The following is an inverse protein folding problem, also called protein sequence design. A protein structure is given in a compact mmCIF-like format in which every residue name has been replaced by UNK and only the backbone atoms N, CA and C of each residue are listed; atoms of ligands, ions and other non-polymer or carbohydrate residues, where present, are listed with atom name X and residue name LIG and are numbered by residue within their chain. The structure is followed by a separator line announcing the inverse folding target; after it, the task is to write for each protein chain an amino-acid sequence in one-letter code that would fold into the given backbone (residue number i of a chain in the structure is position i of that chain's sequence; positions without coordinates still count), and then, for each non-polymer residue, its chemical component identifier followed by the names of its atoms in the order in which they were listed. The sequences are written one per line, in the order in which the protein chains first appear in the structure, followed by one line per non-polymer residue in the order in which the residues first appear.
data_IF_279934839510
#
_entry.id   IF_279934839510
#
_cell.length_a   1.000
_cell.length_b   1.000
_cell.length_c   1.000
_cell.angle_alpha   90.00
_cell.angle_beta   90.00
_cell.angle_gamma   90.00
#
_symmetry.space_group_name_H-M   'P 1'
#
loop_
_entity.id
_entity.type
_entity.pdbx_description
1 polymer ?
#
# COMPACT_ATOMS: atom_id res chain seq x y z
N UNK A 1 -17.65 -27.51 -2.02
CA UNK A 1 -19.04 -27.58 -2.58
C UNK A 1 -19.76 -26.41 -2.27
N UNK A 2 -20.52 -25.91 -3.24
CA UNK A 2 -21.65 -24.78 -3.28
C UNK A 2 -22.87 -24.87 -3.16
N UNK A 3 -23.31 -24.22 -1.60
CA UNK A 3 -24.32 -24.58 -1.05
C UNK A 3 -25.29 -23.76 -0.98
N UNK A 4 -26.57 -23.40 -1.37
CA UNK A 4 -27.51 -22.87 -1.27
C UNK A 4 -26.99 -21.79 -0.68
N UNK A 5 -27.40 -20.41 -0.70
CA UNK A 5 -26.81 -19.43 0.09
C UNK A 5 -25.74 -18.73 0.14
N UNK A 6 -25.07 -19.29 -0.43
CA UNK A 6 -23.51 -19.15 -1.14
C UNK A 6 -23.74 -18.08 -1.54
N UNK A 7 -22.75 -17.07 -1.10
CA UNK A 7 -22.18 -16.16 -1.99
C UNK A 7 -21.05 -15.96 -2.82
N UNK A 8 -20.89 -14.94 -3.82
CA UNK A 8 -20.00 -15.66 -4.87
C UNK A 8 -19.21 -14.58 -5.28
N UNK A 9 -18.22 -13.72 -5.95
CA UNK A 9 -17.81 -13.20 -7.11
C UNK A 9 -17.73 -13.44 -8.59
N UNK A 10 -18.60 -12.83 -9.38
CA UNK A 10 -18.55 -12.90 -10.61
C UNK A 10 -18.11 -11.68 -11.04
N UNK A 11 -17.45 -11.62 -12.51
CA UNK A 11 -16.80 -10.69 -13.01
C UNK A 11 -17.82 -9.43 -13.26
N UNK A 12 -17.53 -8.32 -13.34
CA UNK A 12 -18.22 -7.02 -13.57
C UNK A 12 -17.96 -6.01 -14.49
N UNK A 13 -17.90 -5.13 -15.72
CA UNK A 13 -17.47 -4.58 -16.18
C UNK A 13 -17.03 -3.24 -15.67
N UNK A 14 -17.87 -2.81 -14.59
CA UNK A 14 -17.76 -1.36 -13.63
C UNK A 14 -16.74 -1.39 -12.88
N UNK A 15 -17.10 -2.36 -11.65
CA UNK A 15 -16.75 -2.29 -10.55
C UNK A 15 -15.63 -3.49 -10.78
N UNK A 16 -15.59 -4.20 -11.50
CA UNK A 16 -14.18 -5.40 -11.96
C UNK A 16 -15.15 -6.77 -11.12
N UNK A 17 -15.29 -6.66 -10.15
CA UNK A 17 -16.24 -8.04 -9.39
C UNK A 17 -17.27 -7.65 -8.68
N UNK A 18 -18.63 -8.50 -8.91
CA UNK A 18 -19.89 -7.79 -7.97
C UNK A 18 -20.42 -9.39 -6.90
N UNK A 19 -21.41 -8.77 -6.28
CA UNK A 19 -21.43 -10.18 -5.57
C UNK A 19 -23.17 -10.71 -5.81
N UNK A 20 -22.76 -11.72 -5.57
CA UNK A 20 -24.03 -12.78 -5.87
C UNK A 20 -24.41 -13.99 -5.24
N UNK A 21 -25.52 -14.26 -5.02
CA UNK A 21 -25.98 -15.63 -3.98
C UNK A 21 -26.26 -16.85 -4.48
N UNK A 22 -25.68 -17.65 -4.31
CA UNK A 22 -26.64 -19.07 -4.59
C UNK A 22 -28.24 -19.61 -4.62
N UNK A 23 -29.10 -19.48 -5.51
CA UNK A 23 -30.55 -20.15 -5.57
C UNK A 23 -30.49 -21.46 -5.43
N UNK A 24 -29.65 -22.14 -5.35
CA UNK A 24 -29.72 -23.77 -5.52
C UNK A 24 -28.83 -24.16 -5.67
N UNK A 25 -28.30 -25.71 -4.76
CA UNK A 25 -26.83 -26.25 -4.51
C UNK A 25 -26.44 -26.60 -6.24
N UNK A 26 -25.28 -26.55 -6.17
CA UNK A 26 -24.07 -26.94 -7.17
C UNK A 26 -24.34 -28.48 -7.02
N UNK A 27 -24.39 -29.22 -8.15
CA UNK A 27 -24.37 -30.42 -8.41
C UNK A 27 -22.94 -30.64 -8.95
N UNK A 28 -22.18 -31.33 -8.95
CA UNK A 28 -21.01 -31.94 -9.74
C UNK A 28 -21.81 -32.20 -11.48
N UNK A 29 -20.88 -31.77 -12.29
CA UNK A 29 -21.44 -31.89 -14.10
C UNK A 29 -22.31 -30.63 -14.25
N UNK A 30 -23.18 -30.34 -12.93
CA UNK A 30 -23.68 -28.47 -13.88
C UNK A 30 -23.11 -27.60 -14.44
N UNK A 31 -23.85 -27.40 -15.99
CA UNK A 31 -22.92 -26.53 -16.57
C UNK A 31 -23.39 -24.73 -16.07
N UNK A 32 -24.27 -24.77 -15.40
CA UNK A 32 -24.53 -23.01 -15.17
C UNK A 32 -24.72 -22.92 -13.93
N UNK A 33 -24.87 -21.79 -12.93
CA UNK A 33 -24.85 -21.25 -11.46
C UNK A 33 -26.60 -20.85 -12.09
N UNK A 34 -27.38 -20.88 -10.79
CA UNK A 34 -28.21 -19.91 -10.27
C UNK A 34 -28.27 -19.00 -9.51
N UNK A 35 -28.22 -17.62 -9.83
CA UNK A 35 -27.83 -16.64 -8.95
C UNK A 35 -28.70 -15.75 -8.94
N UNK A 36 -28.53 -14.94 -7.83
CA UNK A 36 -29.10 -13.81 -7.66
C UNK A 36 -28.15 -12.58 -7.01
N UNK A 37 -28.23 -11.39 -7.67
CA UNK A 37 -27.63 -10.53 -7.81
C UNK A 37 -28.10 -9.47 -6.40
N UNK A 38 -27.53 -8.62 -5.81
CA UNK A 38 -27.88 -7.52 -4.95
C UNK A 38 -28.59 -6.74 -4.92
N UNK A 39 -28.71 -6.69 -6.45
CA UNK A 39 -30.10 -6.01 -6.87
C UNK A 39 -31.56 -6.35 -6.78
N UNK A 40 -31.42 -8.08 -6.68
CA UNK A 40 -32.37 -8.96 -6.61
C UNK A 40 -32.88 -9.49 -7.71
N UNK A 41 -32.14 -9.91 -9.07
CA UNK A 41 -32.69 -9.89 -10.10
C UNK A 41 -31.77 -11.01 -9.98
N UNK A 42 -32.42 -12.13 -10.80
CA UNK A 42 -32.07 -13.46 -10.90
C UNK A 42 -31.43 -13.58 -12.30
N UNK A 43 -30.13 -13.75 -12.26
CA UNK A 43 -29.40 -14.74 -13.30
C UNK A 43 -28.66 -15.79 -13.30
N UNK A 44 -28.88 -16.71 -14.98
CA UNK A 44 -28.19 -17.46 -14.95
C UNK A 44 -26.64 -17.60 -15.15
N UNK A 45 -26.08 -18.15 -14.56
CA UNK A 45 -24.38 -18.27 -14.77
C UNK A 45 -23.77 -19.33 -15.63
N UNK A 46 -23.33 -18.91 -17.01
CA UNK A 46 -22.59 -19.99 -17.68
C UNK A 46 -21.42 -20.05 -17.01
N UNK A 47 -20.92 -21.45 -16.81
CA UNK A 47 -19.54 -22.08 -16.39
C UNK A 47 -19.04 -22.36 -17.76
N UNK A 48 -17.65 -21.78 -17.77
CA UNK A 48 -16.55 -22.10 -19.31
C UNK A 48 -16.73 -23.51 -18.94
N UNK A 49 -16.86 -24.28 -20.15
CA UNK A 49 -16.97 -25.69 -20.13
C UNK A 49 -15.30 -26.62 -20.37
N UNK A 50 -14.59 -25.55 -20.93
CA UNK A 50 -13.47 -26.37 -20.75
C UNK A 50 -12.70 -26.06 -19.56
N UNK A 51 -12.97 -24.61 -18.55
CA UNK A 51 -11.68 -24.86 -17.63
C UNK A 51 -12.65 -25.47 -16.50
N UNK A 52 -14.04 -25.01 -16.49
CA UNK A 52 -15.27 -25.60 -15.24
C UNK A 52 -14.70 -25.34 -14.18
N UNK A 53 -13.90 -23.89 -13.86
CA UNK A 53 -14.19 -22.93 -12.48
C UNK A 53 -15.13 -22.30 -11.98
N UNK A 54 -14.77 -22.61 -11.08
CA UNK A 54 -16.16 -21.66 -10.41
C UNK A 54 -15.75 -20.31 -9.80
N UNK A 55 -17.03 -19.92 -9.65
CA UNK A 55 -16.50 -18.33 -9.06
C UNK A 55 -15.85 -18.32 -7.91
N UNK A 56 -14.90 -17.47 -7.44
CA UNK A 56 -14.77 -17.48 -6.01
C UNK A 56 -15.46 -17.08 -4.82
N UNK A 57 -15.16 -17.52 -3.91
CA UNK A 57 -16.38 -17.57 -2.56
C UNK A 57 -16.17 -16.39 -2.11
N UNK A 58 -17.33 -15.99 -2.09
CA UNK A 58 -17.11 -14.27 -0.66
C UNK A 58 -17.01 -14.92 0.47
N UNK A 59 -16.00 -14.17 1.57
CA UNK A 59 -15.88 -14.62 2.65
C UNK A 59 -17.32 -13.86 3.44
N UNK A 60 -17.26 -14.48 4.55
CA UNK A 60 -18.48 -13.84 5.95
C UNK A 60 -17.93 -12.74 5.98
N UNK A 61 -19.25 -12.15 6.16
CA UNK A 61 -19.68 -10.94 6.56
C UNK A 61 -18.12 -10.45 7.99
N UNK A 62 -18.60 -11.06 9.35
CA UNK A 62 -17.66 -10.90 9.66
C UNK A 62 -15.96 -10.71 9.92
N UNK A 63 -15.97 -11.41 8.82
CA UNK A 63 -14.80 -11.11 8.17
C UNK A 63 -13.58 -9.98 7.41
N UNK A 64 -14.83 -9.33 6.87
CA UNK A 64 -14.34 -8.50 5.96
C UNK A 64 -14.26 -6.75 7.02
N UNK A 65 -13.29 -6.64 6.38
CA UNK A 65 -12.71 -4.75 7.35
C UNK A 65 -11.62 -5.48 8.30
N UNK A 66 -10.88 -6.65 8.63
CA UNK A 66 -10.17 -7.25 9.42
C UNK A 66 -8.58 -6.16 9.21
N UNK A 67 -7.78 -6.50 9.78
CA UNK A 67 -6.56 -5.29 9.88
C UNK A 67 -5.29 -6.03 9.12
N UNK A 68 -5.52 -7.61 9.05
CA UNK A 68 -4.52 -8.49 8.00
C UNK A 68 -5.74 -9.25 7.09
N UNK A 69 -4.86 -9.03 6.11
CA UNK A 69 -5.88 -9.76 5.05
C UNK A 69 -5.32 -11.38 4.78
N UNK A 70 -4.62 -11.77 5.96
CA UNK A 70 -4.31 -13.16 6.05
C UNK A 70 -5.45 -13.94 7.17
N UNK A 71 -6.42 -13.09 7.92
CA UNK A 71 -7.60 -13.58 8.49
C UNK A 71 -8.32 -13.93 7.96
N UNK A 72 -8.90 -13.57 6.01
CA UNK A 72 -9.53 -14.18 5.72
C UNK A 72 -9.54 -15.61 5.14
N UNK A 73 -10.63 -16.26 5.25
CA UNK A 73 -10.98 -18.02 4.89
C UNK A 73 -10.72 -17.97 3.66
N UNK A 74 -11.11 -16.96 2.74
CA UNK A 74 -10.97 -17.55 0.96
C UNK A 74 -10.23 -15.95 0.69
N UNK A 75 -9.16 -16.55 0.63
CA UNK A 75 -7.57 -15.44 -0.55
C UNK A 75 -7.67 -15.33 -1.88
N UNK A 76 -8.48 -14.35 -2.47
CA UNK A 76 -7.86 -14.77 -3.84
C UNK A 76 -8.34 -13.06 -4.32
N UNK A 77 -8.26 -12.46 -5.35
CA UNK A 77 -8.31 -10.90 -6.16
C UNK A 77 -9.67 -10.68 -5.44
N UNK A 78 -10.76 -10.63 -5.67
CA UNK A 78 -12.08 -10.08 -5.09
C UNK A 78 -12.10 -10.10 -3.71
N UNK A 79 -11.79 -10.81 -3.17
CA UNK A 79 -11.64 -10.66 -1.20
C UNK A 79 -10.80 -9.55 -0.80
N UNK A 80 -9.77 -9.73 -1.75
CA UNK A 80 -8.62 -8.54 -1.33
C UNK A 80 -9.27 -7.25 -1.54
N UNK A 81 -9.74 -7.10 -2.68
CA UNK A 81 -10.31 -5.82 -3.44
C UNK A 81 -11.26 -5.73 -2.36
N UNK A 82 -12.40 -6.36 -2.34
CA UNK A 82 -13.54 -6.12 -1.71
C UNK A 82 -12.98 -5.78 0.25
N UNK A 83 -12.23 -6.38 0.39
CA UNK A 83 -11.41 -5.96 2.29
C UNK A 83 -11.11 -4.22 1.77
N UNK A 84 -10.52 -3.83 0.83
CA UNK A 84 -9.37 -2.76 1.42
C UNK A 84 -10.93 -1.78 0.68
N UNK A 85 -11.51 -2.23 -0.61
CA UNK A 85 -12.66 -1.17 -0.38
C UNK A 85 -13.42 -0.74 0.76
N UNK A 86 -13.83 -1.50 1.52
CA UNK A 86 -14.20 -1.60 2.79
C UNK A 86 -13.72 -0.70 3.50
N UNK A 87 -12.40 -1.28 4.13
CA UNK A 87 -11.53 -0.49 5.03
C UNK A 87 -11.16 1.06 4.20
N UNK A 88 -11.14 1.52 3.06
CA UNK A 88 -10.91 2.73 2.92
C UNK A 88 -11.82 3.53 2.50
N UNK A 89 -13.13 3.49 1.89
CA UNK A 89 -14.22 4.06 1.72
C UNK A 89 -14.99 4.30 3.33
N UNK A 90 -15.72 3.35 3.58
CA UNK A 90 -16.48 3.10 4.66
C UNK A 90 -16.00 3.61 6.11
N UNK A 91 -14.32 3.35 6.55
CA UNK A 91 -13.68 3.22 7.71
C UNK A 91 -12.80 4.49 7.78
N UNK A 92 -12.15 5.19 6.63
CA UNK A 92 -11.53 5.83 6.16
C UNK A 92 -10.08 5.43 6.29
N UNK A 93 -9.53 3.99 6.75
CA UNK A 93 -8.66 3.15 6.86
C UNK A 93 -7.41 3.32 5.69
N UNK A 94 -6.26 3.65 5.84
CA UNK A 94 -5.79 3.43 4.25
C UNK A 94 -4.51 2.55 4.55
N UNK A 95 -4.23 2.14 5.42
CA UNK A 95 -3.54 0.87 5.90
C UNK A 95 -3.80 0.10 6.27
N UNK A 96 -3.51 -1.57 5.72
CA UNK A 96 -3.70 -2.64 6.12
C UNK A 96 -2.32 -3.71 5.77
N UNK A 97 -2.74 -4.67 6.63
CA UNK A 97 -1.79 -5.98 6.54
C UNK A 97 -2.00 -6.74 5.61
N UNK A 98 -0.93 -7.53 4.58
CA UNK A 98 -1.09 -8.62 3.90
C UNK A 98 -0.06 -9.45 4.44
N UNK A 99 -0.11 -10.25 5.37
CA UNK A 99 1.10 -10.35 5.89
C UNK A 99 2.25 -9.77 6.27
N UNK A 100 3.20 -9.99 5.67
CA UNK A 100 4.44 -9.32 5.97
C UNK A 100 4.59 -7.99 5.47
N UNK A 101 3.65 -7.47 4.21
CA UNK A 101 3.65 -6.67 3.39
C UNK A 101 2.27 -5.35 4.13
N UNK A 102 3.03 -4.29 4.02
CA UNK A 102 2.01 -2.87 4.64
C UNK A 102 1.15 -2.55 3.17
N UNK A 103 0.43 -2.88 2.24
CA UNK A 103 -0.85 -2.08 1.82
C UNK A 103 -1.25 -0.85 1.98
N UNK A 104 -0.51 0.20 1.71
CA UNK A 104 -0.76 1.59 1.90
C UNK A 104 -1.70 2.41 0.59
N UNK A 105 -2.75 3.10 0.61
CA UNK A 105 -4.14 3.78 -0.30
C UNK A 105 -3.68 5.06 -0.36
N UNK A 106 -3.30 5.32 -1.04
CA UNK A 106 -3.27 7.06 -1.14
C UNK A 106 -4.84 7.58 -1.25
N UNK A 107 -5.26 8.64 0.06
CA UNK A 107 -6.29 8.90 0.62
C UNK A 107 -6.63 10.45 -0.39
N UNK A 108 -5.10 11.03 -0.74
CA UNK A 108 -5.48 12.63 -1.42
C UNK A 108 -5.95 14.04 -0.13
N UNK A 109 -5.78 13.33 1.02
CA UNK A 109 -6.46 14.13 1.70
C UNK A 109 -5.63 13.84 3.30
N UNK A 110 -5.21 15.19 3.81
CA UNK A 110 -3.79 14.66 5.10
C UNK A 110 -4.88 14.06 6.24
N UNK A 111 -4.63 13.02 6.67
CA UNK A 111 -5.15 12.71 7.71
C UNK A 111 -4.51 12.62 9.28
N UNK A 112 -5.19 13.12 10.65
CA UNK A 112 -4.58 13.44 11.70
C UNK A 112 -3.84 12.31 12.80
N UNK A 113 -3.26 11.27 11.73
CA UNK A 113 -2.48 10.19 12.29
C UNK A 113 -0.82 9.74 12.05
N UNK A 114 -0.63 11.34 11.95
CA UNK A 114 0.95 11.38 11.89
C UNK A 114 1.89 12.43 13.05
N UNK A 115 1.07 12.72 14.28
CA UNK A 115 1.22 13.20 15.10
C UNK A 115 2.57 12.13 16.35
N UNK A 116 3.19 13.27 16.77
CA UNK A 116 4.22 12.70 17.79
C UNK A 116 3.17 12.29 18.71
N UNK A 117 2.51 11.95 18.99
CA UNK A 117 1.20 11.12 19.92
C UNK A 117 1.36 9.97 19.64
N UNK A 118 1.29 9.84 17.87
CA UNK A 118 0.68 8.24 17.37
C UNK A 118 2.21 7.74 17.43
N UNK A 119 3.06 8.80 17.20
CA UNK A 119 5.03 8.08 16.88
C UNK A 119 5.31 7.26 18.34
N UNK A 120 4.48 7.97 19.51
CA UNK A 120 4.69 7.03 20.73
C UNK A 120 4.38 6.52 20.89
N UNK A 121 3.00 6.28 20.49
CA UNK A 121 2.24 5.34 20.74
C UNK A 121 2.91 3.64 20.15
N UNK A 122 3.37 4.13 19.06
CA UNK A 122 3.77 2.78 18.44
C UNK A 122 4.99 2.33 18.82
N UNK A 123 5.94 3.48 19.78
CA UNK A 123 6.85 2.98 20.12
C UNK A 123 7.05 1.80 21.20
N UNK A 124 8.09 0.63 20.90
CA UNK A 124 8.17 -0.43 21.42
C UNK A 124 7.37 -1.61 21.69
N UNK A 125 5.90 -1.04 21.17
CA UNK A 125 4.99 -2.06 20.39
C UNK A 125 5.64 -2.94 19.66
N UNK A 126 4.95 -4.12 19.57
CA UNK A 126 5.23 -5.70 18.17
C UNK A 126 3.80 -5.04 16.62
N UNK A 127 4.46 -5.28 16.19
CA UNK A 127 3.67 -4.95 14.42
C UNK A 127 1.42 -5.56 14.74
N UNK A 128 1.77 -6.54 15.44
CA UNK A 128 0.45 -7.02 15.37
C UNK A 128 -0.48 -6.50 16.77
N UNK A 129 0.07 -6.08 17.53
CA UNK A 129 -0.35 -5.26 18.93
C UNK A 129 -1.52 -4.34 18.42
N UNK A 130 -1.08 -3.61 17.54
CA UNK A 130 -1.58 -2.11 17.43
C UNK A 130 -2.09 -2.55 15.53
N UNK A 131 -2.73 -1.11 15.24
CA UNK A 131 -3.27 -1.11 13.96
C UNK A 131 -1.99 -1.06 12.81
N UNK A 132 -2.42 -1.13 11.72
CA UNK A 132 -1.89 -1.59 10.71
C UNK A 132 -1.08 0.10 10.55
N UNK A 133 0.03 0.28 10.32
CA UNK A 133 0.29 1.66 10.30
C UNK A 133 1.78 1.75 9.43
N UNK A 134 2.75 2.66 8.86
CA UNK A 134 3.89 2.80 8.53
C UNK A 134 4.60 3.02 9.76
N UNK A 135 4.31 3.48 10.70
CA UNK A 135 5.33 3.52 11.89
C UNK A 135 5.79 2.18 12.72
N UNK A 136 4.79 1.50 12.80
CA UNK A 136 4.69 -0.18 12.78
C UNK A 136 5.47 -0.89 12.08
N UNK A 137 5.85 -0.60 11.19
CA UNK A 137 7.18 -1.08 9.81
C UNK A 137 8.05 -0.68 10.32
N UNK A 138 8.50 1.00 10.66
CA UNK A 138 9.32 1.53 10.79
C UNK A 138 9.93 1.00 12.40
N UNK A 139 9.28 0.82 13.08
CA UNK A 139 9.33 0.54 14.81
C UNK A 139 9.66 -1.34 14.53
N UNK A 140 9.15 -2.29 13.66
CA UNK A 140 9.43 -3.36 13.56
C UNK A 140 11.03 -3.61 13.28
N UNK A 141 11.29 -2.78 11.98
CA UNK A 141 12.84 -2.38 11.48
C UNK A 141 13.77 -1.98 12.69
N UNK A 142 13.61 -0.83 12.55
CA UNK A 142 14.14 -0.49 14.27
C UNK A 142 14.48 -1.47 15.42
N UNK A 143 13.21 -2.14 15.53
CA UNK A 143 13.87 -3.37 16.72
C UNK A 143 14.89 -4.30 16.13
N UNK A 144 14.06 -4.86 14.83
CA UNK A 144 15.04 -5.89 14.75
C UNK A 144 16.56 -5.38 14.22
N UNK A 145 17.04 -4.47 13.75
CA UNK A 145 17.79 -3.59 13.94
C UNK A 145 19.36 -3.48 15.00
N UNK A 146 18.17 -3.17 16.23
CA UNK A 146 18.91 -3.81 17.49
C UNK A 146 19.01 -5.19 18.02
N UNK A 147 18.08 -5.88 17.62
CA UNK A 147 18.31 -7.39 17.92
C UNK A 147 18.84 -8.37 17.32
N UNK A 148 19.11 -7.75 16.38
CA UNK A 148 19.74 -8.93 15.05
C UNK A 148 20.71 -8.30 14.76
N UNK A 149 21.21 -7.32 15.64
CA UNK A 149 22.65 -6.50 14.85
C UNK A 149 22.69 -6.59 13.48
N UNK A 150 21.45 -6.34 12.52
CA UNK A 150 21.86 -6.46 11.30
C UNK A 150 20.96 -5.14 10.65
N UNK A 151 21.82 -5.18 9.68
CA UNK A 151 21.13 -3.64 8.71
C UNK A 151 19.71 -3.63 7.96
N UNK A 152 19.00 -2.89 8.35
CA UNK A 152 17.46 -3.59 7.44
C UNK A 152 17.43 -2.34 6.09
N UNK A 153 16.32 -2.78 5.47
CA UNK A 153 16.04 -1.98 4.18
C UNK A 153 14.08 -2.12 4.67
N UNK A 154 13.98 -0.40 3.87
CA UNK A 154 12.49 -0.23 3.77
C UNK A 154 12.06 0.08 2.72
N UNK A 155 11.45 -1.37 1.98
CA UNK A 155 11.26 -1.43 0.32
C UNK A 155 9.72 -0.47 -0.20
N UNK A 156 9.85 0.86 -0.92
CA UNK A 156 8.42 1.43 -1.00
C UNK A 156 8.05 1.41 -2.35
N UNK A 157 7.64 0.34 -2.73
CA UNK A 157 7.00 0.33 -4.28
C UNK A 157 5.53 0.53 -4.46
N UNK A 158 5.42 0.99 -5.83
CA UNK A 158 3.97 1.54 -6.16
C UNK A 158 4.42 2.33 -7.51
N UNK A 159 2.77 2.76 -8.37
CA UNK A 159 3.04 3.37 -9.54
C UNK A 159 3.25 5.14 -8.98
N UNK A 160 3.41 5.82 -9.71
CA UNK A 160 3.64 7.35 -9.90
C UNK A 160 2.45 7.78 -9.27
N UNK A 161 2.68 8.54 -8.24
CA UNK A 161 1.29 9.55 -7.49
C UNK A 161 0.61 8.53 -6.12
N UNK A 162 1.15 7.26 -6.29
CA UNK A 162 1.00 6.20 -4.91
C UNK A 162 1.09 6.48 -3.65
N UNK A 163 2.08 7.52 -3.55
CA UNK A 163 2.14 8.00 -2.22
C UNK A 163 3.50 7.31 -1.47
N UNK A 164 4.98 6.60 -2.45
CA UNK A 164 6.26 6.23 -2.21
C UNK A 164 6.77 6.90 -1.19
N UNK A 165 6.72 8.46 -2.03
CA UNK A 165 7.62 9.51 -1.11
C UNK A 165 7.50 9.94 0.20
N UNK A 166 5.70 9.98 -0.41
CA UNK A 166 4.75 10.30 1.23
C UNK A 166 5.32 9.29 2.88
N UNK A 167 4.98 7.95 2.25
CA UNK A 167 5.39 7.06 3.02
C UNK A 167 6.95 6.43 3.66
N UNK A 168 7.94 6.87 2.63
CA UNK A 168 9.46 7.23 3.51
C UNK A 168 9.81 7.91 4.00
N UNK A 169 9.52 9.21 4.20
CA UNK A 169 9.33 10.68 4.77
C UNK A 169 8.44 10.32 6.59
N UNK A 170 7.81 9.51 6.47
CA UNK A 170 7.20 8.97 7.57
C UNK A 170 8.06 8.03 8.09
N UNK A 171 8.01 7.11 7.57
CA UNK A 171 9.60 6.37 8.39
C UNK A 171 11.04 7.06 8.23
N UNK A 172 11.19 7.76 7.87
CA UNK A 172 12.69 8.93 8.64
C UNK A 172 11.92 9.43 9.46
N UNK A 173 10.69 10.10 9.39
CA UNK A 173 10.59 11.08 10.43
C UNK A 173 10.03 10.02 12.09
N UNK A 174 9.54 8.84 12.03
CA UNK A 174 9.53 8.14 13.03
C UNK A 174 11.20 7.58 13.50
N UNK A 175 11.93 7.41 12.52
CA UNK A 175 13.15 6.98 13.77
C UNK A 175 14.09 8.07 13.78
N UNK A 176 13.65 9.20 13.26
CA UNK A 176 14.13 10.81 13.97
C UNK A 176 13.84 10.84 15.41
N UNK A 177 12.32 10.94 15.80
CA UNK A 177 11.75 10.98 17.24
C UNK A 177 11.94 10.15 17.93
N UNK A 178 11.99 8.62 17.26
CA UNK A 178 12.56 7.54 18.86
C UNK A 178 13.84 7.46 18.74
N UNK A 179 14.80 7.67 18.03
CA UNK A 179 16.46 7.71 18.26
C UNK A 179 17.00 8.87 19.46
N UNK A 180 16.15 9.31 19.75
CA UNK A 180 16.78 10.31 20.51
C UNK A 180 17.19 11.58 20.09
N UNK A 181 17.22 11.99 18.50
CA UNK A 181 17.88 13.32 18.00
C UNK A 181 17.23 14.48 18.56
N UNK A 182 18.05 14.73 19.98
CA UNK A 182 16.73 16.00 20.26
C UNK A 182 18.26 17.39 20.42
N UNK A 183 19.28 17.08 20.33
CA UNK A 183 20.44 17.70 19.91
C UNK A 183 20.47 18.04 18.75
N UNK A 184 20.36 19.25 18.23
CA UNK A 184 21.06 20.01 17.08
C UNK A 184 21.32 19.74 15.66
N UNK A 185 21.45 18.89 15.64
CA UNK A 185 21.88 18.00 14.66
C UNK A 185 20.40 17.23 13.48
N UNK A 186 19.41 18.20 13.31
CA UNK A 186 18.52 17.28 12.49
C UNK A 186 18.69 16.62 11.22
N UNK A 187 19.02 15.63 11.07
CA UNK A 187 19.30 14.77 10.68
C UNK A 187 18.20 14.40 9.55
N UNK A 188 17.08 14.14 10.26
CA UNK A 188 15.50 14.37 9.80
C UNK A 188 15.58 15.55 8.97
N UNK A 189 15.63 17.33 9.42
CA UNK A 189 15.43 17.93 8.74
C UNK A 189 16.18 18.23 7.86
N UNK A 190 17.45 17.77 7.50
CA UNK A 190 18.68 17.81 6.20
C UNK A 190 18.47 16.96 5.50
N UNK A 191 17.76 15.52 5.87
CA UNK A 191 17.74 14.82 4.77
C UNK A 191 16.12 15.25 4.22
N UNK A 192 14.76 15.58 4.72
CA UNK A 192 14.05 16.46 4.08
C UNK A 192 14.02 17.50 2.99
N UNK A 193 14.41 18.56 3.70
CA UNK A 193 15.51 18.96 2.87
C UNK A 193 16.34 18.96 1.36
N UNK A 194 16.69 17.93 1.86
CA UNK A 194 16.90 16.99 0.47
C UNK A 194 16.00 16.88 -0.60
N UNK A 195 14.59 16.73 -0.49
CA UNK A 195 13.66 16.30 -1.34
C UNK A 195 13.52 17.16 -2.12
N UNK A 196 12.91 18.57 -2.16
CA UNK A 196 13.04 19.76 -3.03
C UNK A 196 13.65 19.82 -4.16
N UNK A 197 15.44 19.42 -3.38
CA UNK A 197 16.58 19.30 -4.23
C UNK A 197 16.45 18.14 -5.23
N UNK A 198 15.82 17.34 -4.73
CA UNK A 198 15.97 15.54 -5.74
C UNK A 198 14.90 15.88 -6.59
N UNK A 199 13.91 16.49 -6.42
CA UNK A 199 12.23 16.87 -7.08
C UNK A 199 12.93 17.74 -7.70
N UNK A 200 13.95 19.05 -7.74
CA UNK A 200 13.57 19.79 -9.08
C UNK A 200 14.70 19.46 -10.22
N UNK A 201 15.78 18.64 -9.78
CA UNK A 201 16.69 18.22 -10.57
C UNK A 201 15.99 16.33 -11.23
N UNK A 202 15.32 15.87 -10.75
CA UNK A 202 15.14 14.46 -11.11
C UNK A 202 13.42 13.87 -11.03
N UNK A 203 12.30 15.20 -10.47
CA UNK A 203 11.00 14.95 -11.11
C UNK A 203 10.97 15.74 -12.09
N UNK A 204 9.83 15.33 -12.94
CA UNK A 204 9.51 15.86 -13.91
C UNK A 204 7.34 15.69 -14.15
N UNK A 205 7.24 16.54 -14.81
CA UNK A 205 5.56 16.72 -15.62
C UNK A 205 5.30 15.30 -16.49
N UNK A 206 4.29 13.97 -16.01
CA UNK A 206 4.04 13.02 -17.62
C UNK A 206 3.09 13.32 -17.56
N UNK A 207 2.50 12.75 -18.15
CA UNK A 207 0.75 11.73 -18.35
C UNK A 207 -0.06 11.85 -17.56
N UNK A 208 0.73 11.08 -16.47
CA UNK A 208 -0.10 10.41 -15.40
C UNK A 208 0.21 11.29 -14.01
N UNK A 209 1.29 11.76 -13.97
CA UNK A 209 1.47 12.70 -12.64
C UNK A 209 2.19 13.91 -12.58
N UNK A 210 2.08 15.21 -12.67
CA UNK A 210 2.60 16.20 -13.03
C UNK A 210 4.07 16.11 -12.01
N UNK A 211 4.20 15.75 -10.98
CA UNK A 211 5.70 15.55 -10.14
C UNK A 211 6.17 14.45 -9.74
N UNK A 212 6.63 13.50 -11.03
CA UNK A 212 6.59 11.94 -11.28
C UNK A 212 8.24 11.86 -10.98
N UNK A 213 8.56 11.23 -9.99
CA UNK A 213 10.24 11.70 -10.04
C UNK A 213 10.58 10.09 -10.92
N UNK A 214 11.81 10.61 -11.82
CA UNK A 214 12.58 9.80 -12.99
C UNK A 214 13.63 9.68 -12.37
N UNK A 215 13.78 8.84 -11.62
CA UNK A 215 15.30 7.92 -10.99
C UNK A 215 14.77 7.33 -9.83
N UNK A 216 15.37 6.43 -9.32
CA UNK A 216 15.61 5.18 -7.79
C UNK A 216 16.04 6.57 -7.26
N UNK A 217 15.25 6.52 -6.12
CA UNK A 217 16.28 6.62 -4.97
C UNK A 217 16.58 5.73 -3.41
N UNK A 218 18.05 5.67 -2.95
CA UNK A 218 18.29 5.08 -1.56
C UNK A 218 18.70 5.47 -0.52
N UNK A 219 17.73 6.03 0.19
CA UNK A 219 18.38 6.73 1.61
C UNK A 219 18.91 5.71 2.64
N UNK A 220 20.46 5.72 2.62
CA UNK A 220 20.78 5.21 4.13
C UNK A 220 20.83 5.77 5.11
N UNK A 221 20.30 5.12 6.25
CA UNK A 221 20.17 6.33 7.46
C UNK A 221 21.46 5.44 8.14
N UNK A 222 22.37 6.59 9.14
CA UNK A 222 23.62 5.90 10.17
C UNK A 222 23.10 6.00 11.56
N UNK A 223 23.09 4.48 12.10
CA UNK A 223 22.67 4.40 13.68
C UNK A 223 24.36 4.12 14.13
N UNK A 224 24.41 4.95 15.49
CA UNK A 224 25.74 4.80 16.47
C UNK A 224 25.03 3.34 17.08
N UNK A 225 26.26 3.01 17.71
CA UNK A 225 26.34 2.00 18.52
C UNK A 225 25.24 1.61 20.01
N UNK A 226 24.54 2.95 20.26
CA UNK A 226 23.45 3.16 20.73
C UNK A 226 22.08 3.23 20.32
N UNK A 227 22.37 2.92 18.72
CA UNK A 227 21.04 3.37 18.18
C UNK A 227 20.39 4.55 17.55
N UNK A 228 21.51 5.42 18.05
CA UNK A 228 21.20 6.91 18.04
C UNK A 228 21.21 7.63 16.33
N UNK A 229 20.55 8.07 15.49
CA UNK A 229 20.79 8.95 14.25
C UNK A 229 22.36 9.37 14.46
N UNK A 230 23.48 9.08 13.31
CA UNK A 230 24.53 9.75 13.10
C UNK A 230 24.23 10.71 11.87
N UNK A 231 23.25 10.48 10.85
CA UNK A 231 23.79 10.84 8.90
C UNK A 231 22.91 10.23 8.63
N UNK A 232 23.44 10.37 7.22
CA UNK A 232 21.82 9.49 6.12
C UNK A 232 23.05 9.93 5.08
N UNK A 233 23.12 8.82 4.01
CA UNK A 233 23.80 8.53 3.18
C UNK A 233 22.53 8.46 1.53
N UNK A 234 22.60 8.92 0.65
CA UNK A 234 21.76 8.83 -0.45
C UNK A 234 22.39 8.13 -1.61
N UNK A 235 22.13 7.18 -2.06
CA UNK A 235 22.36 6.88 -3.48
C UNK A 235 21.16 7.09 -4.44
N UNK A 236 21.48 7.24 -6.39
CA UNK A 236 20.52 7.46 -6.91
C UNK A 236 20.86 6.77 -8.05
N UNK A 237 19.82 6.04 -8.77
CA UNK A 237 19.82 4.62 -9.62
C UNK A 237 18.95 5.36 -11.00
N UNK A 238 18.90 4.82 -12.25
CA UNK A 238 18.33 4.34 -13.36
C UNK A 238 17.82 5.93 -14.15
N UNK A 239 18.37 6.97 -13.65
CA UNK A 239 17.76 8.53 -14.13
C UNK A 239 17.47 8.65 -15.92
N UNK A 240 16.25 9.09 -16.28
CA UNK A 240 15.55 9.29 -17.25
C UNK A 240 16.54 10.21 -18.08
N UNK A 241 17.64 9.71 -18.71
CA UNK A 241 18.43 10.61 -19.43
C UNK A 241 18.07 11.25 -20.43
N UNK A 242 17.39 10.54 -21.35
CA UNK A 242 16.47 10.86 -22.29
C UNK A 242 15.18 11.95 -22.34
N UNK A 243 15.09 12.24 -21.36
CA UNK A 243 13.97 13.26 -20.75
C UNK A 243 14.79 15.06 -21.06
N UNK A 244 16.05 14.44 -20.97
CA UNK A 244 16.58 16.09 -21.13
C UNK A 244 16.75 17.03 -22.71
N UNK A 245 16.27 16.15 -23.22
CA UNK A 245 16.33 16.35 -25.16
C UNK A 245 15.04 15.86 -25.80
N UNK A 246 13.97 15.32 -25.15
CA UNK A 246 13.14 14.76 -25.67
C UNK A 246 11.79 14.73 -24.71
N UNK A 247 10.72 15.18 -24.76
CA UNK A 247 9.22 15.64 -24.43
C UNK A 247 8.18 15.13 -25.17
N UNK A 248 7.18 14.46 -24.90
CA UNK A 248 5.96 14.37 -25.86
C UNK A 248 5.54 15.84 -25.98
N UNK A 249 5.25 16.58 -27.09
CA UNK A 249 4.76 17.58 -27.07
C UNK A 249 3.54 18.19 -26.03
N UNK A 250 3.32 19.22 -25.64
CA UNK A 250 1.80 19.33 -24.98
C UNK A 250 1.75 19.13 -23.86
N UNK A 251 2.26 17.77 -23.29
CA UNK A 251 1.45 16.83 -22.09
C UNK A 251 2.81 16.18 -21.00
N UNK A 252 3.88 16.72 -21.61
CA UNK A 252 5.16 16.02 -20.76
C UNK A 252 6.09 17.53 -20.56
N UNK A 253 7.01 18.14 -19.62
CA UNK A 253 7.46 18.69 -19.47
C UNK A 253 9.23 18.22 -19.23
N UNK A 254 10.19 19.02 -19.14
CA UNK A 254 11.26 18.95 -18.90
C UNK A 254 12.10 18.47 -17.76
N UNK A 255 12.78 18.42 -16.90
CA UNK A 255 12.99 18.20 -15.19
C UNK A 255 12.77 19.82 -14.95
N UNK A 256 11.80 20.01 -13.22
CA UNK A 256 11.35 21.14 -12.92
C UNK A 256 12.31 22.12 -12.77
N UNK A 257 13.68 22.03 -12.46
CA UNK A 257 14.51 23.04 -12.81
C UNK A 257 14.95 23.53 -13.71
N UNK A 258 13.92 23.65 -15.12
CA UNK A 258 13.98 23.97 -16.28
C UNK A 258 13.01 24.45 -16.80
N UNK A 259 11.90 24.54 -15.94
CA UNK A 259 10.52 24.70 -16.51
C UNK A 259 10.22 25.86 -15.27
#
# INVERSE_FOLDING_TARGET
NLWQYARVWIPDPEEVWKSAELLKDFKPGDKVLQLRLEEGKDLEYCLDPKTKELPPLRNPDILVGENDLTALSYLHEPAVLHNLKVRFIDSKLIYTYCGIVLVAINPYEQLPIYGEDIINAYSGQNMGDMDPHIFAVAEEAYKQMARDERNQSIIVSGESGAGKTVSAKYAMRYFATVSGSASEANVEEKVLASNPIMESIGNAKTTRNDNSSRFGKYIEIGFDKRYRIIGANMRTYLLEKSRVVFQVILVQSSYCIFV
#
